data_IF_786247794867
#
_entry.id   IF_786247794867
#
_cell.length_a   1.000
_cell.length_b   1.000
_cell.length_c   1.000
_cell.angle_alpha   90.00
_cell.angle_beta   90.00
_cell.angle_gamma   90.00
#
_symmetry.space_group_name_H-M   'P 1'
#
loop_
_entity.id
_entity.type
_entity.pdbx_description
1 polymer ?
#
# COMPACT_ATOMS: atom_id res chain seq x y z
N UNK A 1 -9.53 0.99 -13.42
CA UNK A 1 -9.33 -0.34 -12.16
C UNK A 1 -8.50 -0.39 -12.78
N UNK A 2 -6.98 -0.31 -12.01
CA UNK A 2 -5.48 -0.88 -12.43
C UNK A 2 -5.48 -1.59 -11.66
N UNK A 3 -4.85 -2.96 -12.77
CA UNK A 3 -4.59 -4.05 -11.97
C UNK A 3 -3.32 -4.07 -10.74
N UNK A 4 -3.29 -5.14 -9.78
CA UNK A 4 -2.61 -4.67 -8.51
C UNK A 4 -1.02 -5.02 -9.00
N UNK A 5 -0.84 -5.29 -9.61
CA UNK A 5 0.51 -6.04 -9.90
C UNK A 5 1.06 -4.59 -11.01
N UNK A 6 0.10 -3.74 -11.61
CA UNK A 6 0.55 -2.56 -12.01
C UNK A 6 0.59 -1.88 -10.92
N UNK A 7 0.30 -1.61 -10.00
CA UNK A 7 0.24 -0.62 -8.97
C UNK A 7 1.95 0.59 -8.92
N UNK A 8 2.50 -0.73 -9.26
CA UNK A 8 4.42 0.44 -8.79
C UNK A 8 4.55 1.41 -9.38
N UNK A 9 4.35 1.89 -10.84
CA UNK A 9 4.67 3.33 -10.87
C UNK A 9 3.45 4.33 -10.76
N UNK A 10 2.34 3.74 -10.13
CA UNK A 10 1.65 4.50 -8.86
C UNK A 10 1.65 5.10 -8.01
N UNK A 11 2.27 3.80 -7.02
CA UNK A 11 2.67 3.68 -5.94
C UNK A 11 4.30 5.26 -5.84
N UNK A 12 5.10 4.80 -6.90
CA UNK A 12 5.96 5.65 -7.20
C UNK A 12 5.49 6.99 -7.04
N UNK A 13 4.94 7.62 -7.65
CA UNK A 13 4.21 8.53 -8.12
C UNK A 13 4.14 9.57 -6.80
N UNK A 14 3.00 8.69 -6.09
CA UNK A 14 2.29 9.25 -4.88
C UNK A 14 3.88 9.53 -4.04
N UNK A 15 4.49 8.52 -4.02
CA UNK A 15 6.08 8.99 -3.16
C UNK A 15 6.21 10.25 -3.41
N UNK A 16 6.71 10.14 -4.86
CA UNK A 16 7.38 11.57 -5.09
C UNK A 16 6.66 12.54 -4.53
N UNK A 17 5.50 12.91 -4.84
CA UNK A 17 4.68 14.30 -4.28
C UNK A 17 4.45 14.23 -2.85
N UNK A 18 4.07 12.97 -2.10
CA UNK A 18 4.56 12.95 -0.49
C UNK A 18 5.93 13.85 -0.08
N UNK A 19 7.33 12.90 -0.71
CA UNK A 19 8.45 13.29 -0.70
C UNK A 19 8.30 15.11 -1.31
N UNK A 20 7.65 15.62 -2.29
CA UNK A 20 7.76 16.23 -2.01
C UNK A 20 7.19 17.96 -1.44
N UNK A 21 5.83 17.41 -0.48
CA UNK A 21 4.98 17.58 -0.08
C UNK A 21 5.63 17.87 1.23
N UNK A 22 5.73 17.02 1.76
CA UNK A 22 5.86 16.60 3.40
C UNK A 22 7.61 16.75 3.52
N UNK A 23 8.35 15.98 2.62
CA UNK A 23 9.64 15.63 2.56
C UNK A 23 9.90 13.97 2.98
N UNK A 24 10.88 13.29 2.84
CA UNK A 24 11.06 11.84 2.70
C UNK A 24 10.91 10.92 4.08
N UNK A 25 10.76 11.51 4.95
CA UNK A 25 10.84 10.51 6.51
C UNK A 25 9.24 11.08 6.66
N UNK A 26 8.61 12.20 6.46
CA UNK A 26 7.20 12.12 6.52
C UNK A 26 6.19 11.19 5.30
N UNK A 27 6.72 10.69 3.88
CA UNK A 27 6.88 10.36 2.66
C UNK A 27 6.72 8.35 3.34
N UNK A 28 7.87 8.23 4.03
CA UNK A 28 7.95 6.78 4.68
C UNK A 28 6.81 6.60 5.23
N UNK A 29 6.68 7.14 6.27
CA UNK A 29 5.90 7.05 7.66
C UNK A 29 4.65 7.32 7.58
N UNK A 30 4.15 7.77 6.10
CA UNK A 30 2.46 7.59 5.54
C UNK A 30 2.32 5.87 5.53
N UNK A 31 1.13 5.65 5.77
CA UNK A 31 0.46 4.17 6.60
C UNK A 31 -0.26 4.15 4.98
N UNK A 32 -0.01 2.89 3.98
CA UNK A 32 -0.77 2.55 2.99
C UNK A 32 -1.87 1.66 3.07
N UNK A 33 -2.99 2.44 3.16
CA UNK A 33 -3.89 1.36 3.43
C UNK A 33 -4.90 0.63 2.06
N UNK A 34 -4.56 -0.51 2.74
CA UNK A 34 -5.10 -1.75 1.39
C UNK A 34 -5.91 -1.86 1.70
N UNK A 35 -7.12 -1.89 1.02
CA UNK A 35 -8.86 -2.17 1.15
C UNK A 35 -8.40 -3.23 0.11
N UNK A 36 -8.99 -4.90 0.62
CA UNK A 36 -9.31 -6.08 -0.44
C UNK A 36 -10.64 -6.48 0.27
N UNK A 37 -11.17 -7.63 -0.82
CA UNK A 37 -12.50 -7.93 -0.58
C UNK A 37 -12.18 -9.56 0.13
N UNK A 38 -12.80 -10.42 0.94
CA UNK A 38 -12.25 -11.51 1.39
C UNK A 38 -11.89 -12.72 0.80
N UNK A 39 -12.54 -12.80 -0.50
CA UNK A 39 -11.93 -13.41 -1.51
C UNK A 39 -10.29 -13.13 -2.22
N UNK A 40 -10.13 -11.89 -2.25
CA UNK A 40 -8.64 -11.49 -2.83
C UNK A 40 -7.66 -12.57 -2.20
N UNK A 41 -6.93 -13.67 -3.13
CA UNK A 41 -5.45 -14.30 -2.86
C UNK A 41 -4.85 -13.12 -1.44
N UNK A 42 -4.50 -13.89 -0.95
CA UNK A 42 -3.22 -13.00 0.04
C UNK A 42 -1.97 -12.76 -0.52
N UNK A 43 -1.29 -13.99 -1.57
CA UNK A 43 -0.50 -13.86 -1.86
C UNK A 43 -0.47 -12.25 -2.81
N UNK A 44 -1.69 -11.86 -3.37
CA UNK A 44 -1.97 -10.71 -4.32
C UNK A 44 -1.60 -9.65 -3.05
N UNK A 45 -1.89 -9.62 -1.92
CA UNK A 45 -1.85 -8.59 -1.20
C UNK A 45 -0.59 -8.21 -0.75
N UNK A 46 -0.18 -9.52 -0.74
CA UNK A 46 1.78 -9.50 -0.09
C UNK A 46 2.74 -8.88 -1.46
N UNK A 47 2.24 -9.57 -2.70
CA UNK A 47 3.13 -8.68 -3.72
C UNK A 47 2.79 -7.30 -3.58
N UNK A 48 1.33 -6.95 -3.23
CA UNK A 48 0.91 -5.04 -3.54
C UNK A 48 2.26 -4.84 -2.29
N UNK A 49 2.33 -5.25 -0.89
CA UNK A 49 3.19 -4.81 -0.39
C UNK A 49 4.25 -5.01 -0.43
N UNK A 50 5.04 -5.24 -0.75
CA UNK A 50 6.76 -5.64 -1.52
C UNK A 50 6.79 -4.45 -2.45
N UNK A 51 5.44 -4.16 -3.21
CA UNK A 51 5.99 -2.78 -4.30
C UNK A 51 5.48 -1.72 -3.45
N UNK A 52 4.89 -2.11 -2.65
CA UNK A 52 5.22 -0.77 -1.64
C UNK A 52 6.58 -0.22 -1.16
N UNK A 53 7.06 -1.35 -0.36
CA UNK A 53 8.72 -1.38 0.43
C UNK A 53 9.61 -0.75 -0.70
N UNK A 54 9.49 -1.02 -1.90
CA UNK A 54 10.10 -1.30 -2.87
C UNK A 54 10.48 0.24 -3.12
N UNK A 55 9.32 1.18 -3.09
CA UNK A 55 9.16 2.50 -2.85
C UNK A 55 9.29 3.44 -1.73
N UNK A 56 9.66 2.31 -0.62
CA UNK A 56 9.96 3.49 0.92
C UNK A 56 9.26 3.29 1.97
N UNK A 57 7.66 2.91 0.96
CA UNK A 57 7.24 2.62 2.48
C UNK A 57 6.98 2.26 3.31
N UNK A 58 6.67 2.89 5.09
CA UNK A 58 7.39 1.40 5.77
C UNK A 58 6.23 1.05 6.35
N UNK A 59 4.94 1.63 6.51
CA UNK A 59 3.84 1.28 6.76
C UNK A 59 2.37 0.96 5.94
N UNK A 60 2.14 -0.36 6.85
CA UNK A 60 0.83 -0.70 5.79
C UNK A 60 -0.26 -1.62 6.83
N UNK A 61 -1.33 -0.67 6.00
CA UNK A 61 -2.84 -1.94 6.93
C UNK A 61 -4.01 -1.75 5.88
N UNK A 62 -3.80 -3.88 6.49
CA UNK A 62 -4.96 -4.36 5.36
C UNK A 62 -6.20 -4.17 6.01
N UNK A 63 -7.47 -3.73 5.31
CA UNK A 63 -8.66 -3.73 5.67
C UNK A 63 -9.07 -4.37 4.53
N UNK A 64 -9.81 -5.84 5.26
CA UNK A 64 -10.54 -6.41 4.80
C UNK A 64 -11.75 -6.42 4.80
N UNK A 65 -12.56 -6.55 3.51
CA UNK A 65 -13.73 -6.33 3.77
C UNK A 65 -15.20 -6.97 4.02
N UNK A 66 -14.40 -8.42 5.34
CA UNK A 66 -15.62 -9.15 5.58
C UNK A 66 -14.59 -9.41 6.92
N UNK A 67 -15.41 -9.48 7.94
CA UNK A 67 -15.16 -9.59 9.48
C UNK A 67 -14.29 -9.07 10.15
N UNK A 68 -14.51 -8.29 10.78
CA UNK A 68 -13.57 -8.06 11.78
C UNK A 68 -12.41 -8.73 12.04
N UNK A 69 -11.09 -8.55 12.59
CA UNK A 69 -10.10 -8.98 13.24
C UNK A 69 -10.13 -7.78 14.34
N UNK A 70 -11.18 -8.02 15.70
CA UNK A 70 -10.74 -7.69 16.58
C UNK A 70 -9.96 -8.69 17.58
N UNK A 71 -8.52 -8.42 17.54
CA UNK A 71 -7.97 -8.83 19.11
C UNK A 71 -6.79 -7.87 19.51
#
# INVERSE_FOLDING_TARGET
NIPVLKCGPRLKREYDVATRREGEKAAQDMTVVIRADADVPTGLVQELIKMGQEQKFSKFSLKAKSGENED
#
